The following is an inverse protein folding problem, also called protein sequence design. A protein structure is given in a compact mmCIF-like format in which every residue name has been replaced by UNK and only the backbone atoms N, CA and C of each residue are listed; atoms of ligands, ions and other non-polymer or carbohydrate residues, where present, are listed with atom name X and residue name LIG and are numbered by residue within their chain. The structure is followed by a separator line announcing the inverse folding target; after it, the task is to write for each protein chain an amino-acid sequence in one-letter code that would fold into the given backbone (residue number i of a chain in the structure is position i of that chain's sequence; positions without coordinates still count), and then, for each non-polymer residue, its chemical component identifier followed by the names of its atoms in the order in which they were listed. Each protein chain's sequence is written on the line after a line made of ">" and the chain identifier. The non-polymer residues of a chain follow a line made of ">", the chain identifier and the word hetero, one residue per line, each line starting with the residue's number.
data_IF_727050270557
#
_entry.id   IF_727050270557
#
_cell.length_a   1.000
_cell.length_b   1.000
_cell.length_c   1.000
_cell.angle_alpha   90.00
_cell.angle_beta   90.00
_cell.angle_gamma   90.00
#
_symmetry.space_group_name_H-M   'P 1'
#
loop_
_entity.id
_entity.type
_entity.pdbx_description
1 polymer ?
#
# COMPACT_ATOMS: atom_id res chain seq x y z
N UNK A 1 -62.47 33.56 22.95
CA UNK A 1 -61.53 32.64 23.81
C UNK A 1 -60.43 31.75 23.60
N UNK A 2 -59.47 31.11 22.79
CA UNK A 2 -58.32 31.84 22.39
C UNK A 2 -57.66 30.69 23.42
N UNK A 3 -56.71 29.98 23.04
CA UNK A 3 -55.78 29.57 22.65
C UNK A 3 -55.51 29.16 24.24
N UNK A 4 -55.36 27.70 24.60
CA UNK A 4 -54.60 27.06 25.98
C UNK A 4 -54.51 24.89 25.88
N UNK A 5 -54.70 24.49 24.53
CA UNK A 5 -55.16 22.99 24.41
C UNK A 5 -53.97 22.34 23.64
N UNK A 6 -53.24 23.13 22.74
CA UNK A 6 -52.56 22.31 21.53
C UNK A 6 -51.07 22.37 22.09
N UNK A 7 -50.75 22.45 23.65
CA UNK A 7 -48.94 23.07 23.96
C UNK A 7 -48.73 21.77 24.83
N UNK A 8 -49.51 21.09 25.28
CA UNK A 8 -49.19 19.72 26.25
C UNK A 8 -48.82 18.31 25.83
N UNK A 9 -49.15 18.21 24.15
CA UNK A 9 -48.68 16.94 23.65
C UNK A 9 -47.78 16.35 22.86
N UNK A 10 -46.87 17.78 22.83
CA UNK A 10 -45.24 17.75 22.09
C UNK A 10 -44.08 17.81 22.83
N UNK A 11 -44.20 18.20 24.17
CA UNK A 11 -43.09 18.46 24.75
C UNK A 11 -42.66 16.96 25.93
N UNK A 12 -43.37 15.83 25.78
CA UNK A 12 -43.22 14.45 26.58
C UNK A 12 -42.37 13.71 25.76
N UNK A 13 -42.54 13.76 24.21
CA UNK A 13 -41.64 12.98 23.30
C UNK A 13 -40.63 12.97 23.03
N UNK A 14 -39.76 14.12 23.86
CA UNK A 14 -38.60 14.31 23.50
C UNK A 14 -37.75 13.34 24.88
N UNK A 15 -38.55 13.74 26.36
CA UNK A 15 -37.85 13.24 27.50
C UNK A 15 -37.64 11.69 27.00
N UNK A 16 -38.28 10.90 26.87
CA UNK A 16 -37.76 9.40 26.60
C UNK A 16 -36.53 8.47 25.96
N UNK A 17 -35.94 9.74 24.88
CA UNK A 17 -35.12 8.61 23.94
C UNK A 17 -33.46 8.65 24.54
N UNK A 18 -33.51 9.28 25.49
CA UNK A 18 -31.85 9.81 25.96
C UNK A 18 -31.12 8.71 26.93
N UNK A 19 -32.42 7.40 27.22
CA UNK A 19 -31.51 7.16 28.49
C UNK A 19 -31.10 5.20 28.27
N UNK A 20 -30.69 5.42 26.89
CA UNK A 20 -30.21 3.50 26.79
C UNK A 20 -28.38 3.65 25.93
N UNK A 21 -27.52 4.29 26.26
CA UNK A 21 -26.64 4.26 26.49
C UNK A 21 -26.09 3.83 27.68
N UNK A 22 -26.12 2.30 27.66
CA UNK A 22 -25.62 1.83 29.09
C UNK A 22 -24.23 2.49 29.19
N UNK A 23 -24.30 2.42 30.89
CA UNK A 23 -23.10 2.62 31.24
C UNK A 23 -21.24 2.93 30.87
N UNK A 24 -21.66 1.50 30.22
CA UNK A 24 -20.21 1.05 29.32
C UNK A 24 -19.98 2.10 27.74
N UNK A 25 -20.96 2.60 26.96
CA UNK A 25 -21.22 3.73 26.11
C UNK A 25 -20.94 5.10 26.51
N UNK A 26 -20.84 5.38 27.82
CA UNK A 26 -20.88 6.10 28.43
C UNK A 26 -19.08 6.44 28.65
N UNK A 27 -18.76 5.30 29.64
CA UNK A 27 -17.23 4.96 30.14
C UNK A 27 -16.68 4.93 28.54
N UNK A 28 -16.78 4.74 27.81
CA UNK A 28 -15.45 4.49 26.67
C UNK A 28 -15.47 6.06 26.02
N UNK A 29 -16.85 6.02 25.96
CA UNK A 29 -17.09 7.62 25.36
C UNK A 29 -15.80 8.57 26.21
N UNK A 30 -16.29 8.88 27.68
CA UNK A 30 -15.68 9.55 28.31
C UNK A 30 -13.94 9.45 28.32
N UNK A 31 -13.82 8.60 27.56
CA UNK A 31 -11.70 7.50 28.11
C UNK A 31 -11.27 8.74 27.37
N UNK A 32 -9.65 9.06 27.80
CA UNK A 32 -9.27 10.26 27.35
C UNK A 32 -8.36 9.20 25.79
N UNK A 33 -8.49 10.06 24.59
CA UNK A 33 -7.98 9.93 23.40
C UNK A 33 -6.50 9.37 23.38
N UNK A 34 -5.92 8.35 23.03
CA UNK A 34 -4.69 8.05 23.07
C UNK A 34 -3.61 8.61 21.86
N UNK A 35 -2.74 9.54 22.81
CA UNK A 35 -2.08 10.58 21.78
C UNK A 35 -0.67 10.24 21.42
N UNK A 36 -0.20 10.62 20.30
CA UNK A 36 1.15 10.18 19.91
C UNK A 36 2.38 10.46 21.15
N UNK A 37 3.35 9.56 21.11
CA UNK A 37 4.40 10.00 21.57
C UNK A 37 5.11 11.22 21.22
N UNK A 38 5.66 12.41 22.01
CA UNK A 38 6.44 13.80 21.84
C UNK A 38 7.50 12.85 21.04
N UNK A 39 8.53 11.74 21.38
CA UNK A 39 9.46 11.45 20.63
C UNK A 39 9.55 10.43 20.55
N UNK A 40 10.77 9.44 20.14
CA UNK A 40 10.60 7.76 20.14
C UNK A 40 11.55 7.55 20.82
N UNK A 41 11.56 6.45 21.39
CA UNK A 41 12.04 5.40 22.27
C UNK A 41 13.49 5.17 21.75
N UNK A 42 14.43 4.82 22.60
CA UNK A 42 16.00 4.35 22.42
C UNK A 42 15.51 2.58 21.50
N UNK A 43 14.99 2.04 21.77
CA UNK A 43 14.24 1.01 21.50
C UNK A 43 13.73 0.86 20.12
N UNK A 44 12.50 1.87 19.93
CA UNK A 44 12.12 2.15 18.73
C UNK A 44 13.20 2.74 17.63
N UNK A 45 13.99 3.60 17.76
CA UNK A 45 15.28 3.82 16.99
C UNK A 45 16.18 2.71 16.45
N UNK A 46 16.43 1.84 17.54
CA UNK A 46 16.76 0.52 17.12
C UNK A 46 16.31 -0.43 16.71
N UNK A 47 15.26 -0.50 16.94
CA UNK A 47 14.25 -1.64 16.08
C UNK A 47 14.02 -0.82 14.45
N UNK A 48 13.71 0.20 14.45
CA UNK A 48 14.02 0.70 13.04
C UNK A 48 15.38 0.00 12.28
N UNK A 49 16.35 0.45 13.12
CA UNK A 49 17.88 0.35 12.39
C UNK A 49 17.85 -1.10 11.81
N UNK A 50 17.14 -2.13 12.39
CA UNK A 50 17.33 -3.56 12.13
C UNK A 50 15.96 -3.98 11.45
N UNK A 51 14.21 -3.24 11.27
CA UNK A 51 13.63 -3.01 10.40
C UNK A 51 14.29 -2.84 8.81
N UNK A 52 15.08 -1.48 8.47
CA UNK A 52 15.69 -1.20 7.56
C UNK A 52 16.80 -1.74 7.19
N UNK A 53 17.69 -2.56 7.97
CA UNK A 53 18.71 -3.60 7.39
C UNK A 53 17.75 -4.77 7.04
N UNK A 54 17.27 -5.14 7.57
CA UNK A 54 16.12 -6.28 7.19
C UNK A 54 15.89 -6.32 5.71
N UNK A 55 14.71 -5.37 5.44
CA UNK A 55 14.43 -4.91 4.29
C UNK A 55 15.09 -4.73 3.38
N UNK A 56 16.09 -3.84 3.31
CA UNK A 56 17.29 -3.20 2.56
C UNK A 56 17.95 -4.48 2.10
N UNK A 57 17.98 -5.94 3.17
CA UNK A 57 19.12 -6.44 2.99
C UNK A 57 18.57 -7.33 1.82
N UNK A 58 17.02 -7.29 2.09
CA UNK A 58 15.73 -8.32 1.17
C UNK A 58 16.06 -10.17 2.17
N UNK A 59 16.47 -9.61 3.47
CA UNK A 59 16.68 -10.51 4.51
C UNK A 59 15.41 -11.43 4.81
N UNK A 60 14.37 -11.91 4.39
CA UNK A 60 13.18 -11.98 4.52
C UNK A 60 12.88 -13.59 5.35
N UNK A 61 13.83 -14.11 5.56
CA UNK A 61 14.21 -14.97 6.67
C UNK A 61 14.39 -14.52 7.86
N UNK A 62 14.66 -13.17 8.42
CA UNK A 62 14.99 -12.10 9.35
C UNK A 62 14.51 -11.36 9.61
N UNK A 63 12.46 -11.81 9.03
CA UNK A 63 11.10 -10.49 9.21
C UNK A 63 11.18 -11.12 10.85
N UNK A 64 11.31 -12.71 11.21
CA UNK A 64 10.54 -13.02 13.13
C UNK A 64 11.54 -11.66 13.66
N UNK A 65 12.67 -11.85 13.33
CA UNK A 65 13.92 -11.24 14.49
C UNK A 65 13.68 -9.59 14.52
N UNK A 66 13.26 -8.86 13.34
CA UNK A 66 12.84 -7.55 13.41
C UNK A 66 11.11 -7.42 13.76
N UNK A 67 10.11 -7.92 13.64
CA UNK A 67 8.94 -8.35 14.27
C UNK A 67 9.17 -8.14 15.72
N UNK A 68 10.22 -9.39 16.00
CA UNK A 68 10.65 -9.14 17.83
C UNK A 68 10.64 -7.84 18.36
N UNK A 69 11.90 -7.34 17.87
CA UNK A 69 12.76 -6.34 18.34
C UNK A 69 11.58 -4.77 18.19
N UNK A 70 10.99 -4.89 17.08
CA UNK A 70 9.68 -3.77 16.63
C UNK A 70 8.09 -3.88 17.73
N UNK A 71 7.89 -5.41 18.26
CA UNK A 71 7.56 -6.02 18.87
C UNK A 71 7.24 -5.31 20.51
N UNK A 72 8.74 -5.59 20.93
CA UNK A 72 9.44 -4.78 22.03
C UNK A 72 9.14 -3.80 21.89
N UNK A 73 9.98 -2.93 20.99
CA UNK A 73 9.72 -1.53 21.55
C UNK A 73 8.52 -0.89 21.38
N UNK A 74 7.35 -1.64 20.95
CA UNK A 74 6.04 -0.56 20.76
C UNK A 74 4.86 -1.10 22.16
N UNK A 75 5.64 -2.52 22.74
CA UNK A 75 5.31 -3.11 24.06
C UNK A 75 5.66 -2.26 25.05
N UNK A 76 6.64 -1.38 25.24
CA UNK A 76 7.38 -0.21 25.30
C UNK A 76 6.64 1.18 25.47
N UNK A 77 6.39 1.42 24.29
CA UNK A 77 5.82 2.50 23.90
C UNK A 77 4.64 2.84 22.95
N UNK A 78 3.65 2.19 23.05
CA UNK A 78 2.47 1.86 22.25
C UNK A 78 1.90 3.30 21.60
N UNK A 79 2.40 4.31 21.69
CA UNK A 79 2.40 5.49 20.94
C UNK A 79 2.76 5.96 20.01
N UNK A 80 4.23 5.27 19.84
CA UNK A 80 4.99 5.49 18.24
C UNK A 80 4.08 4.84 17.33
N UNK A 81 3.54 5.71 16.33
CA UNK A 81 3.11 5.62 15.14
C UNK A 81 4.21 5.42 13.94
N UNK A 82 5.22 5.17 13.91
CA UNK A 82 6.16 4.91 13.13
C UNK A 82 6.71 3.24 13.25
N UNK A 83 6.73 2.66 14.69
CA UNK A 83 6.94 1.56 15.35
C UNK A 83 5.91 0.82 14.74
N UNK A 84 4.51 1.32 15.29
CA UNK A 84 3.58 0.92 14.63
C UNK A 84 3.08 0.13 13.05
N UNK A 85 2.86 1.24 12.21
CA UNK A 85 3.77 1.48 10.68
C UNK A 85 4.39 0.28 10.40
N UNK A 86 6.20 0.23 10.88
CA UNK A 86 6.91 -0.72 10.47
C UNK A 86 6.57 -2.15 10.98
N UNK A 87 5.63 -2.31 11.81
CA UNK A 87 5.29 -3.62 12.40
C UNK A 87 4.24 -3.86 11.19
N UNK A 88 3.52 -2.89 11.34
CA UNK A 88 2.46 -3.30 10.14
C UNK A 88 3.38 -3.95 8.44
N UNK A 89 4.19 -3.12 8.13
CA UNK A 89 5.34 -3.38 6.90
C UNK A 89 5.55 -4.76 6.82
N UNK A 90 6.03 -4.92 7.84
CA UNK A 90 6.81 -6.34 7.95
C UNK A 90 5.43 -7.78 7.45
N UNK A 91 4.41 -7.53 8.28
CA UNK A 91 3.55 -8.47 8.07
C UNK A 91 3.24 -8.13 6.97
N UNK A 92 3.06 -6.59 5.84
CA UNK A 92 2.79 -6.61 4.26
C UNK A 92 3.71 -7.53 3.51
N UNK A 93 4.62 -7.49 3.99
CA UNK A 93 6.11 -7.93 3.57
C UNK A 93 5.40 -9.46 3.15
N UNK A 94 5.46 -10.31 4.20
CA UNK A 94 5.51 -11.71 4.46
C UNK A 94 4.25 -11.75 3.75
N UNK A 95 2.75 -10.84 3.51
CA UNK A 95 1.60 -11.32 2.18
C UNK A 95 2.09 -10.90 0.64
N UNK A 96 2.93 -10.25 0.42
CA UNK A 96 2.89 -9.62 -0.70
C UNK A 96 3.96 -10.95 -1.08
N UNK A 97 5.01 -11.21 -0.30
CA UNK A 97 5.69 -11.96 -1.12
C UNK A 97 6.02 -13.26 -0.73
N UNK A 98 4.37 -13.59 -0.64
CA UNK A 98 3.98 -15.37 -0.08
C UNK A 98 4.26 -16.16 -1.13
N UNK A 99 4.61 -15.99 -2.56
CA UNK A 99 5.30 -16.46 -3.27
C UNK A 99 6.49 -17.22 -2.89
N UNK A 100 7.47 -16.69 -1.91
CA UNK A 100 8.57 -17.10 -1.36
C UNK A 100 8.39 -18.77 -0.66
N UNK A 101 6.92 -19.15 -0.12
CA UNK A 101 6.69 -20.07 0.35
C UNK A 101 6.88 -21.23 -0.66
N UNK A 102 7.20 -22.17 0.01
CA UNK A 102 6.67 -23.54 -0.84
C UNK A 102 5.38 -23.52 -0.89
N UNK A 103 4.23 -23.19 -0.22
CA UNK A 103 3.10 -23.74 -0.35
C UNK A 103 2.76 -22.16 0.60
N UNK A 104 1.33 -21.73 0.06
CA UNK A 104 0.50 -20.81 0.98
C UNK A 104 0.61 -21.66 2.36
N UNK A 105 0.65 -20.88 3.06
CA UNK A 105 0.05 -21.07 4.55
C UNK A 105 -1.16 -20.67 5.33
N UNK A 106 -1.84 -21.31 6.15
CA UNK A 106 -3.10 -20.18 6.21
C UNK A 106 -2.83 -19.47 7.27
N UNK A 107 -2.24 -19.36 7.66
CA UNK A 107 -1.63 -18.18 8.84
C UNK A 107 -0.93 -16.70 8.19
N UNK A 108 -1.10 -16.98 7.05
CA UNK A 108 -1.33 -15.78 6.01
C UNK A 108 -3.10 -14.79 6.14
N UNK A 109 -3.25 -15.46 6.68
CA UNK A 109 -4.91 -14.71 7.11
C UNK A 109 -4.25 -13.64 8.61
N UNK A 110 -3.46 -14.13 9.53
CA UNK A 110 -2.53 -13.13 10.43
C UNK A 110 -2.30 -11.92 9.96
N UNK A 111 -0.80 -12.30 9.20
CA UNK A 111 -0.61 -10.98 8.52
C UNK A 111 -1.05 -10.44 7.98
N UNK A 112 -2.47 -10.17 7.14
CA UNK A 112 -3.79 -9.77 6.86
C UNK A 112 -4.35 -9.19 8.51
N UNK A 113 -4.66 -8.98 8.93
CA UNK A 113 -5.10 -8.63 10.39
C UNK A 113 -4.33 -7.78 10.83
N UNK A 114 -3.09 -8.56 11.09
CA UNK A 114 -1.99 -7.90 11.75
C UNK A 114 -1.91 -6.66 11.46
N UNK A 115 -1.19 -6.71 10.13
CA UNK A 115 -0.81 -5.74 9.23
C UNK A 115 -1.95 -4.65 9.35
N UNK A 116 -3.46 -4.61 9.41
CA UNK A 116 -4.66 -4.21 9.63
C UNK A 116 -4.45 -2.82 10.42
N UNK A 117 -4.93 -3.99 11.46
CA UNK A 117 -4.51 -3.14 12.88
C UNK A 117 -3.45 -2.74 13.32
N UNK A 118 -1.94 -2.72 12.91
CA UNK A 118 -1.22 -2.00 13.08
C UNK A 118 -1.39 -0.52 12.36
N UNK A 119 -1.44 -0.61 10.80
CA UNK A 119 -1.94 0.83 10.15
C UNK A 119 -2.59 1.21 10.42
N UNK A 120 -4.08 0.95 11.01
CA UNK A 120 -5.24 1.14 11.67
C UNK A 120 -4.46 2.49 12.92
N UNK A 121 -3.82 1.66 13.72
CA UNK A 121 -3.35 2.14 14.85
C UNK A 121 -2.10 3.49 14.34
N UNK A 122 -1.36 3.21 13.43
CA UNK A 122 -0.43 4.44 12.79
C UNK A 122 -0.92 5.65 12.35
N UNK A 123 -2.37 5.40 11.65
CA UNK A 123 -3.20 6.50 11.26
C UNK A 123 -3.59 6.99 12.53
N UNK A 124 -4.54 6.50 13.26
CA UNK A 124 -5.02 7.25 14.75
C UNK A 124 -4.34 7.91 15.25
N UNK A 125 -3.14 7.74 15.05
CA UNK A 125 -1.66 8.04 16.13
C UNK A 125 -1.14 9.52 15.35
N UNK A 126 -0.95 8.72 14.12
CA UNK A 126 -0.80 10.35 12.87
C UNK A 126 -1.62 10.64 11.97
N UNK A 127 -2.96 11.03 11.86
CA UNK A 127 -3.97 10.95 10.76
C UNK A 127 -2.90 11.88 9.70
N UNK A 128 -2.32 12.57 9.59
CA UNK A 128 -1.72 13.54 8.65
C UNK A 128 -0.63 12.86 7.76
N UNK A 129 -0.16 11.57 8.30
CA UNK A 129 0.76 10.44 7.02
C UNK A 129 0.17 10.26 6.39
N UNK A 130 -0.21 10.53 5.41
CA UNK A 130 -0.83 9.67 3.78
C UNK A 130 -0.49 8.43 4.09
N UNK A 131 0.62 8.14 3.95
CA UNK A 131 1.12 7.10 3.54
C UNK A 131 0.51 5.89 4.22
N UNK A 132 0.35 6.03 5.95
CA UNK A 132 -0.16 5.30 6.64
C UNK A 132 -1.66 4.96 6.02
N UNK A 133 -2.50 6.06 5.92
CA UNK A 133 -4.13 5.69 5.46
C UNK A 133 -4.26 4.99 3.78
N UNK A 134 -2.84 5.01 3.14
CA UNK A 134 -2.98 4.15 2.27
C UNK A 134 -3.08 2.63 2.80
N UNK A 135 -1.99 2.46 2.90
CA UNK A 135 -1.50 1.19 3.22
C UNK A 135 -2.90 0.34 3.95
N UNK A 136 -3.36 1.42 5.38
CA UNK A 136 -4.45 0.83 5.77
C UNK A 136 -5.85 0.60 4.87
N UNK A 137 -6.26 1.46 4.08
CA UNK A 137 -6.79 1.04 3.23
C UNK A 137 -7.04 0.01 2.25
N UNK A 138 -5.70 -0.35 1.96
CA UNK A 138 -4.82 -1.71 1.44
C UNK A 138 -4.94 -2.81 1.46
N UNK A 139 -4.92 -2.85 2.87
CA UNK A 139 -5.47 -4.05 4.30
C UNK A 139 -6.44 -4.36 4.74
N UNK A 140 -7.50 -3.66 4.89
CA UNK A 140 -9.25 -3.05 4.67
C UNK A 140 -9.49 -4.19 3.61
N UNK A 141 -9.34 -3.82 2.48
CA UNK A 141 -9.33 -4.39 1.30
C UNK A 141 -9.03 -6.01 1.13
N UNK A 142 -8.04 -6.01 1.38
CA UNK A 142 -7.28 -7.51 1.59
C UNK A 142 -7.51 -8.10 2.27
N UNK A 143 -8.19 -8.02 4.25
CA UNK A 143 -8.98 -8.49 5.15
C UNK A 143 -10.33 -8.93 4.57
N UNK A 144 -10.85 -8.24 4.40
CA UNK A 144 -12.54 -8.02 3.63
C UNK A 144 -12.51 -8.78 2.57
N UNK A 145 -11.77 -9.06 1.86
CA UNK A 145 -11.68 -10.07 0.49
C UNK A 145 -11.42 -11.59 1.25
N UNK A 146 -10.71 -11.75 1.94
CA UNK A 146 -10.43 -13.08 2.62
C UNK A 146 -11.13 -13.19 3.69
N UNK A 147 -11.86 -12.57 3.92
CA UNK A 147 -13.29 -13.07 5.06
C UNK A 147 -14.47 -12.69 4.23
N UNK A 148 -14.57 -12.11 3.00
CA UNK A 148 -15.71 -12.10 2.60
C UNK A 148 -16.77 -11.36 3.03
N UNK A 149 -16.36 -10.27 3.57
CA UNK A 149 -16.87 -8.87 4.30
C UNK A 149 -16.67 -7.82 3.27
N UNK A 150 -17.90 -7.57 2.14
CA UNK A 150 -17.85 -6.72 1.42
C UNK A 150 -18.01 -5.15 2.22
N UNK A 151 -18.40 -5.06 3.63
CA UNK A 151 -18.50 -3.70 4.16
C UNK A 151 -17.23 -3.07 3.99
N UNK A 152 -16.60 -3.94 5.11
CA UNK A 152 -14.97 -3.82 4.95
C UNK A 152 -14.13 -3.59 3.93
N UNK A 153 -14.39 -4.18 2.66
CA UNK A 153 -13.53 -3.72 1.36
C UNK A 153 -14.41 -2.66 0.66
N UNK A 154 -15.33 -2.16 0.73
CA UNK A 154 -16.14 -0.84 0.43
C UNK A 154 -15.43 0.16 1.43
N UNK A 155 -15.28 0.27 2.67
CA UNK A 155 -14.80 0.72 3.78
C UNK A 155 -12.92 1.59 3.19
N UNK A 156 -12.43 0.16 2.53
CA UNK A 156 -11.08 0.08 2.07
C UNK A 156 -11.37 1.02 0.86
N UNK A 157 -11.92 0.89 -0.23
CA UNK A 157 -11.95 1.59 -1.38
C UNK A 157 -11.82 2.65 -0.76
N UNK A 158 -13.02 3.23 -0.61
CA UNK A 158 -13.31 5.04 -0.04
C UNK A 158 -11.94 5.66 0.45
N UNK A 159 -11.50 4.60 1.47
CA UNK A 159 -9.94 5.01 2.60
C UNK A 159 -9.30 5.36 1.83
N UNK A 160 -9.13 4.33 0.29
CA UNK A 160 -7.49 4.93 -0.57
C UNK A 160 -7.82 6.05 -1.05
N UNK A 161 -8.96 6.36 -1.57
CA UNK A 161 -9.20 7.84 -2.58
C UNK A 161 -9.23 8.75 -1.84
N UNK A 162 -9.61 8.77 -0.30
CA UNK A 162 -9.05 9.76 0.48
C UNK A 162 -7.91 10.19 0.73
N UNK A 163 -6.80 8.73 0.72
CA UNK A 163 -5.68 8.61 0.46
C UNK A 163 -5.10 9.22 -0.73
N UNK A 164 -5.36 8.85 -1.49
CA UNK A 164 -5.08 9.70 -3.10
C UNK A 164 -5.26 11.09 -2.78
N UNK A 165 -6.26 11.40 -2.06
CA UNK A 165 -6.42 12.82 -2.63
C UNK A 165 -5.77 13.83 -1.41
N UNK A 166 -5.16 12.73 0.02
CA UNK A 166 -3.82 13.16 0.77
C UNK A 166 -2.69 13.56 0.09
N UNK A 167 -2.36 12.88 -0.72
CA UNK A 167 -0.85 12.93 -0.92
C UNK A 167 -0.84 11.67 -2.26
N UNK A 168 -1.35 12.60 -3.81
CA UNK A 168 -1.27 11.26 -4.80
C UNK A 168 -0.39 11.19 -5.73
N UNK A 169 1.19 11.48 -5.48
CA UNK A 169 1.89 11.24 -5.65
C UNK A 169 2.78 9.77 -5.28
N UNK A 170 2.30 9.67 -4.17
CA UNK A 170 2.50 8.21 -3.21
C UNK A 170 1.10 7.29 -3.92
N UNK A 171 -0.14 7.68 -3.37
CA UNK A 171 -0.97 6.63 -3.30
C UNK A 171 -1.79 6.89 -4.41
N UNK A 172 -1.58 7.00 -5.44
CA UNK A 172 -2.13 6.64 -6.62
C UNK A 172 -1.40 4.99 -7.10
N UNK A 173 0.14 5.00 -7.31
CA UNK A 173 0.64 4.07 -7.33
C UNK A 173 0.41 2.76 -6.33
N UNK A 174 0.25 3.57 -4.65
CA UNK A 174 -0.18 2.23 -3.92
C UNK A 174 -1.46 1.53 -4.44
N UNK A 175 -2.76 2.84 -4.90
CA UNK A 175 -3.97 2.01 -5.37
C UNK A 175 -4.05 1.20 -6.42
N UNK A 176 -3.06 1.38 -7.25
CA UNK A 176 -3.02 0.96 -8.77
C UNK A 176 -2.13 -0.67 -8.29
N UNK A 177 -1.19 -0.20 -7.53
CA UNK A 177 -0.68 -1.67 -7.14
C UNK A 177 -0.90 -2.62 -6.77
N UNK A 178 -1.51 -2.47 -5.45
CA UNK A 178 -2.51 -3.17 -4.78
C UNK A 178 -3.89 -3.93 -5.50
N UNK A 179 -4.30 -3.45 -6.46
CA UNK A 179 -5.31 -3.48 -7.29
C UNK A 179 -4.69 -4.57 -8.32
N UNK A 180 -3.48 -4.41 -8.96
CA UNK A 180 -2.99 -5.17 -10.18
C UNK A 180 -3.48 -6.46 -9.93
N UNK A 181 -3.11 -7.46 -9.06
CA UNK A 181 -4.04 -8.62 -8.79
C UNK A 181 -5.38 -8.97 -9.47
N UNK A 182 -6.55 -7.77 -9.78
CA UNK A 182 -7.93 -8.19 -9.71
C UNK A 182 -7.64 -8.59 -11.38
N UNK A 183 -8.76 -9.18 -11.54
CA UNK A 183 -9.52 -10.09 -13.13
C UNK A 183 -9.16 -8.43 -14.06
N UNK A 184 -8.37 -9.07 -15.67
CA UNK A 184 -8.39 -8.02 -16.38
C UNK A 184 -9.71 -7.11 -17.16
N UNK A 185 -10.28 -7.96 -16.82
CA UNK A 185 -11.62 -7.50 -17.25
C UNK A 185 -12.46 -6.88 -16.60
N UNK A 186 -12.41 -6.65 -14.92
CA UNK A 186 -12.87 -6.22 -14.19
C UNK A 186 -12.90 -4.48 -14.12
N UNK A 187 -13.71 -3.79 -13.24
CA UNK A 187 -13.44 -2.01 -13.40
C UNK A 187 -12.19 -2.08 -12.37
N UNK A 188 -12.07 -2.86 -11.15
CA UNK A 188 -11.12 -2.48 -10.76
C UNK A 188 -9.87 -2.52 -10.78
N UNK A 189 -9.29 -3.28 -11.79
CA UNK A 189 -8.49 -3.36 -12.61
C UNK A 189 -8.30 -2.48 -13.82
N UNK A 190 -9.39 -2.13 -14.75
CA UNK A 190 -8.78 -0.55 -15.42
C UNK A 190 -8.81 1.01 -14.25
N UNK A 191 -9.78 0.40 -13.70
CA UNK A 191 -9.59 1.93 -12.92
C UNK A 191 -7.65 1.39 -12.24
N UNK A 192 -7.36 0.47 -11.79
CA UNK A 192 -6.08 0.49 -11.26
C UNK A 192 -5.13 1.13 -12.27
N UNK A 193 -5.26 0.43 -13.33
CA UNK A 193 -4.52 1.06 -14.87
C UNK A 193 -4.58 1.87 -14.46
N UNK A 194 -5.27 3.13 -14.69
CA UNK A 194 -5.83 4.93 -14.81
C UNK A 194 -4.53 5.13 -13.66
N UNK A 195 -4.47 4.49 -12.56
CA UNK A 195 -4.10 5.13 -10.76
C UNK A 195 -2.66 5.20 -11.70
N UNK A 196 -2.02 3.77 -12.48
CA UNK A 196 -0.98 3.99 -12.27
C UNK A 196 -0.32 4.96 -14.09
N UNK A 197 -0.90 5.11 -14.75
CA UNK A 197 -1.11 6.63 -15.37
C UNK A 197 -0.94 7.77 -14.70
N UNK A 198 -2.04 8.19 -13.62
CA UNK A 198 -2.03 9.35 -13.23
C UNK A 198 -0.65 9.44 -12.01
N UNK A 199 -0.41 8.15 -11.79
CA UNK A 199 1.34 8.52 -10.92
C UNK A 199 2.31 9.08 -11.76
N UNK A 200 2.47 8.79 -13.23
CA UNK A 200 3.14 9.24 -14.02
C UNK A 200 3.13 11.16 -14.27
N UNK A 201 1.61 11.13 -14.33
CA UNK A 201 1.11 12.59 -14.42
C UNK A 201 1.27 13.74 -13.87
N UNK A 202 1.06 12.60 -12.71
CA UNK A 202 1.05 14.12 -11.39
C UNK A 202 2.57 14.46 -10.57
N UNK A 203 3.41 12.95 -10.88
CA UNK A 203 4.84 13.06 -10.93
C UNK A 203 5.32 14.13 -11.78
N UNK A 204 5.36 13.82 -12.94
CA UNK A 204 6.21 15.02 -14.12
C UNK A 204 5.23 16.05 -14.36
N UNK A 205 3.78 16.41 -13.61
CA UNK A 205 3.35 17.86 -13.49
C UNK A 205 2.65 17.83 -14.71
N UNK A 206 2.13 16.58 -15.64
CA UNK A 206 1.44 17.33 -16.99
C UNK A 206 1.28 15.80 -17.49
N UNK A 207 -0.01 16.08 -18.51
CA UNK A 207 -0.10 14.23 -19.24
C UNK A 207 0.76 14.05 -19.86
N UNK A 208 1.62 12.47 -19.43
CA UNK A 208 2.00 11.77 -20.11
C UNK A 208 1.51 10.41 -21.26
N UNK A 209 2.21 10.90 -22.34
CA UNK A 209 2.02 10.49 -23.84
C UNK A 209 1.54 8.83 -23.48
N UNK A 210 0.51 8.42 -23.84
CA UNK A 210 -0.05 7.27 -23.14
C UNK A 210 -0.05 6.12 -24.20
N UNK A 211 0.02 6.79 -25.88
CA UNK A 211 0.82 5.58 -26.75
C UNK A 211 2.20 5.62 -26.75
N UNK A 212 2.72 6.38 -26.40
CA UNK A 212 4.19 6.20 -26.22
C UNK A 212 5.21 6.69 -25.13
N UNK A 213 5.10 6.26 -23.84
CA UNK A 213 5.22 6.93 -22.40
C UNK A 213 6.81 6.93 -23.04
N UNK A 214 7.82 7.41 -23.33
CA UNK A 214 9.20 7.62 -23.44
C UNK A 214 8.84 8.81 -22.23
N UNK A 215 9.77 8.04 -20.98
CA UNK A 215 10.28 9.20 -20.01
C UNK A 215 11.96 10.24 -19.81
N UNK A 216 12.33 9.48 -20.75
CA UNK A 216 13.74 10.28 -20.84
C UNK A 216 13.65 11.58 -21.08
N UNK A 217 12.55 12.43 -21.12
CA UNK A 217 12.83 13.97 -21.61
C UNK A 217 12.39 14.79 -19.50
N UNK A 218 11.69 13.36 -18.62
CA UNK A 218 11.48 13.82 -16.99
C UNK A 218 12.67 13.47 -16.33
N UNK A 219 13.62 12.97 -16.81
CA UNK A 219 14.76 12.20 -16.00
C UNK A 219 15.16 13.77 -15.10
N UNK A 220 15.08 14.60 -15.84
CA UNK A 220 15.53 16.35 -15.63
C UNK A 220 15.08 16.55 -14.26
N UNK A 221 13.31 15.68 -13.81
CA UNK A 221 12.70 16.20 -12.29
C UNK A 221 13.46 15.70 -11.64
N UNK A 222 14.13 14.68 -11.38
CA UNK A 222 14.53 13.58 -10.55
C UNK A 222 14.77 15.03 -9.00
N UNK A 223 14.04 13.95 -7.79
CA UNK A 223 14.26 15.24 -6.69
C UNK A 223 14.13 14.27 -5.78
N UNK A 224 15.10 14.19 -4.17
CA UNK A 224 14.38 14.30 -3.25
C UNK A 224 14.03 14.41 -2.19
N UNK A 225 13.14 15.53 -2.56
CA UNK A 225 12.62 17.24 -1.34
C UNK A 225 11.02 16.84 -1.90
N UNK A 226 10.24 17.38 -1.12
CA UNK A 226 8.52 17.55 -1.38
C UNK A 226 8.06 16.17 -1.56
N UNK A 227 6.90 16.55 -1.91
CA UNK A 227 5.57 15.64 -2.36
C UNK A 227 6.23 14.68 -3.24
N UNK A 228 7.27 15.09 -4.26
CA UNK A 228 7.41 14.71 -5.37
C UNK A 228 8.88 13.77 -5.51
N UNK A 229 9.33 13.55 -4.50
CA UNK A 229 10.29 12.99 -3.95
C UNK A 229 10.35 11.11 -3.84
N UNK A 230 9.13 10.75 -3.80
CA UNK A 230 8.52 9.51 -4.14
C UNK A 230 8.03 8.91 -5.37
N UNK A 231 8.31 9.73 -6.41
CA UNK A 231 8.31 9.22 -7.47
C UNK A 231 9.35 8.86 -8.44
N UNK A 232 11.00 9.23 -7.16
CA UNK A 232 12.11 8.62 -7.97
C UNK A 232 12.71 7.21 -6.88
N UNK A 233 14.06 7.03 -7.18
CA UNK A 233 14.98 6.78 -5.95
C UNK A 233 14.96 7.40 -4.89
N UNK A 234 15.11 7.30 -3.53
CA UNK A 234 15.42 7.30 -2.41
C UNK A 234 16.01 6.33 -1.42
N UNK A 235 16.79 6.88 -0.52
CA UNK A 235 17.05 5.77 0.70
C UNK A 235 15.53 4.69 1.10
N UNK A 236 14.97 5.29 1.06
CA UNK A 236 13.07 4.37 1.34
C UNK A 236 13.12 3.11 0.31
N UNK A 237 13.48 3.65 -0.67
CA UNK A 237 13.24 2.69 -1.85
C UNK A 237 14.37 3.01 -3.20
N UNK A 238 15.44 2.44 -2.98
CA UNK A 238 16.64 2.88 -3.44
C UNK A 238 16.13 2.48 -5.30
N UNK A 239 15.26 1.69 -5.36
CA UNK A 239 15.34 1.21 -6.50
C UNK A 239 13.37 1.41 -7.27
N UNK A 240 13.35 2.36 -6.40
CA UNK A 240 11.44 2.97 -6.40
C UNK A 240 11.33 3.50 -7.81
N UNK A 241 11.79 3.81 -8.65
CA UNK A 241 11.91 3.94 -10.54
C UNK A 241 11.94 2.93 -11.25
N UNK A 242 12.50 2.22 -10.92
CA UNK A 242 12.49 0.36 -11.67
C UNK A 242 11.87 -0.68 -11.47
N UNK A 243 11.42 -0.33 -9.86
CA UNK A 243 9.99 -1.16 -9.70
C UNK A 243 9.15 -0.71 -10.41
N UNK A 244 8.42 0.75 -10.39
CA UNK A 244 7.26 1.00 -10.52
C UNK A 244 7.50 0.83 -12.36
N UNK A 245 8.43 1.19 -12.68
CA UNK A 245 8.15 0.62 -14.51
C UNK A 245 7.86 -0.73 -14.42
N UNK A 246 8.80 -1.67 -13.57
CA UNK A 246 8.09 -2.70 -13.93
C UNK A 246 6.85 -3.64 -13.64
N UNK A 247 6.49 -2.85 -12.63
CA UNK A 247 4.82 -3.12 -12.32
C UNK A 247 4.06 -2.83 -13.10
N UNK A 248 4.30 -1.46 -13.36
CA UNK A 248 3.59 -0.75 -14.36
C UNK A 248 3.33 -1.62 -15.91
N UNK A 249 4.66 -1.96 -16.65
CA UNK A 249 4.76 -2.53 -17.75
C UNK A 249 4.22 -4.21 -17.43
N UNK A 250 3.84 -4.58 -15.98
CA UNK A 250 3.89 -6.05 -16.24
C UNK A 250 1.91 -5.85 -16.26
N UNK A 251 1.43 -5.03 -15.83
CA UNK A 251 -0.03 -4.15 -15.43
C UNK A 251 -0.31 -4.06 -17.22
N UNK A 252 0.41 -3.60 -17.88
CA UNK A 252 0.22 -2.97 -19.33
C UNK A 252 -0.05 -4.31 -20.18
N UNK A 253 1.17 -5.21 -19.71
CA UNK A 253 0.98 -6.86 -20.34
C UNK A 253 0.32 -7.89 -20.37
N UNK A 254 -0.64 -7.74 -18.91
CA UNK A 254 -1.94 -8.06 -18.86
C UNK A 254 -3.00 -7.50 -19.63
N UNK A 255 -3.04 -6.15 -19.75
CA UNK A 255 -3.93 -5.81 -20.15
C UNK A 255 -4.06 -5.61 -21.70
N UNK A 256 -2.90 -6.31 -22.19
CA UNK A 256 -3.02 -6.92 -24.10
C UNK A 256 -2.51 -5.74 -24.69
N UNK A 257 -1.75 -5.21 -24.02
CA UNK A 257 -0.75 -3.85 -24.72
C UNK A 257 0.59 -4.14 -24.61
N UNK A 258 1.33 -4.97 -25.30
CA UNK A 258 2.82 -5.75 -25.00
C UNK A 258 4.01 -4.38 -25.81
N UNK A 259 3.47 -3.90 -26.53
CA UNK A 259 4.23 -2.61 -27.42
C UNK A 259 4.42 -1.64 -26.63
N UNK A 260 3.39 -1.05 -25.44
CA UNK A 260 3.44 -0.15 -24.61
C UNK A 260 4.17 -0.36 -23.56
N UNK A 261 3.85 -1.72 -22.97
CA UNK A 261 4.56 -2.18 -22.06
C UNK A 261 6.30 -2.41 -22.18
N UNK A 262 6.53 -2.35 -23.79
CA UNK A 262 7.60 -2.59 -23.72
C UNK A 262 8.80 -1.15 -23.64
N UNK A 263 8.08 -0.28 -23.69
CA UNK A 263 8.21 1.38 -23.68
C UNK A 263 8.61 1.59 -22.37
N UNK A 264 7.48 1.10 -21.62
CA UNK A 264 7.48 1.11 -20.05
C UNK A 264 8.64 0.61 -19.75
N UNK A 265 9.03 -0.50 -19.62
CA UNK A 265 9.94 -1.02 -19.17
C UNK A 265 11.03 -0.66 -19.67
N UNK A 266 11.53 -0.23 -20.44
CA UNK A 266 12.60 0.60 -21.04
C UNK A 266 12.98 1.68 -20.48
N UNK A 267 11.91 2.22 -19.90
CA UNK A 267 12.26 3.31 -18.96
C UNK A 267 12.89 3.24 -17.58
N UNK A 268 12.98 2.23 -17.20
CA UNK A 268 14.12 1.49 -15.73
C UNK A 268 15.21 2.17 -16.12
N UNK A 269 15.58 1.87 -17.44
CA UNK A 269 16.82 1.94 -17.51
C UNK A 269 17.31 3.63 -17.82
N UNK A 270 16.63 4.32 -17.42
CA UNK A 270 17.06 5.45 -17.20
C UNK A 270 17.75 6.26 -15.70
N UNK A 271 17.28 5.22 -14.60
CA UNK A 271 17.81 4.90 -13.15
C UNK A 271 18.90 5.15 -13.44
N UNK A 272 19.86 5.88 -12.16
CA UNK A 272 21.26 5.46 -12.07
C UNK A 272 21.84 4.38 -11.62
N UNK A 273 20.83 3.77 -10.46
CA UNK A 273 21.27 2.68 -10.13
C UNK A 273 20.66 1.58 -10.86
N UNK A 274 20.17 1.64 -11.86
CA UNK A 274 19.99 1.01 -13.01
C UNK A 274 21.22 -0.62 -12.97
N UNK A 275 21.92 -0.34 -13.22
CA UNK A 275 23.33 -1.16 -13.30
C UNK A 275 23.43 -2.15 -11.99
N UNK A 276 23.13 -1.47 -10.71
CA UNK A 276 23.24 -2.25 -9.33
C UNK A 276 21.91 -2.91 -9.21
N UNK A 277 20.89 -2.65 -9.65
CA UNK A 277 19.47 -3.18 -9.57
C UNK A 277 19.77 -4.42 -9.71
N UNK A 278 19.35 -5.50 -8.67
CA UNK A 278 19.54 -6.69 -8.46
C UNK A 278 18.18 -8.01 -9.32
N UNK A 279 17.17 -6.75 -9.87
CA UNK A 279 15.63 -7.66 -10.82
C UNK A 279 16.17 -6.77 -12.23
N UNK A 280 17.21 -6.23 -12.30
CA UNK A 280 17.67 -6.32 -13.76
C UNK A 280 17.60 -7.17 -14.97
N UNK A 281 18.02 -8.42 -14.46
CA UNK A 281 17.74 -9.41 -15.63
C UNK A 281 16.23 -10.10 -15.94
N UNK A 282 15.45 -9.92 -14.60
CA UNK A 282 14.05 -10.11 -14.70
C UNK A 282 13.61 -8.73 -16.00
N UNK A 283 13.69 -7.52 -15.74
CA UNK A 283 13.12 -6.51 -16.74
C UNK A 283 13.37 -6.90 -18.03
N UNK A 284 14.93 -7.50 -18.46
CA UNK A 284 15.26 -7.00 -20.05
C UNK A 284 14.54 -8.74 -20.32
N UNK A 285 14.00 -10.04 -19.29
CA UNK A 285 13.20 -11.15 -19.74
C UNK A 285 11.94 -10.13 -19.85
N UNK A 286 11.39 -9.08 -19.13
CA UNK A 286 9.68 -8.79 -19.52
C UNK A 286 10.01 -8.09 -21.04
N UNK A 287 10.91 -7.14 -20.84
CA UNK A 287 11.09 -6.69 -22.28
C UNK A 287 11.11 -7.74 -23.47
N UNK A 288 11.83 -8.35 -23.44
CA UNK A 288 11.97 -9.70 -24.57
C UNK A 288 10.40 -10.39 -24.95
N UNK A 289 10.22 -10.45 -23.62
CA UNK A 289 9.02 -11.60 -23.63
C UNK A 289 7.50 -10.75 -23.66
N UNK A 290 7.11 -9.62 -23.56
CA UNK A 290 6.00 -8.62 -23.58
C UNK A 290 4.61 -9.48 -24.04
N UNK A 291 4.80 -9.64 -25.29
CA UNK A 291 3.63 -10.48 -26.19
C UNK A 291 3.60 -11.93 -25.78
N UNK A 292 4.82 -12.46 -25.38
CA UNK A 292 4.73 -13.67 -24.85
C UNK A 292 3.93 -14.34 -23.15
N UNK A 293 3.79 -12.82 -22.11
CA UNK A 293 3.56 -12.83 -21.16
C UNK A 293 2.04 -12.70 -21.10
N UNK A 294 1.72 -11.59 -22.04
CA UNK A 294 0.30 -11.53 -21.94
C UNK A 294 -1.17 -12.65 -21.06
N UNK A 295 -0.99 -13.65 -21.73
CA UNK A 295 -2.07 -14.71 -21.18
C UNK A 295 -0.77 -15.07 -19.69
N UNK A 296 -0.19 -15.08 -19.36
CA UNK A 296 0.48 -15.95 -18.33
C UNK A 296 0.29 -14.93 -17.23
N UNK A 297 0.10 -13.70 -17.43
CA UNK A 297 -0.11 -12.50 -16.06
C UNK A 297 -1.32 -12.39 -16.15
N UNK A 298 -2.26 -13.20 -17.50
CA UNK A 298 -4.11 -13.05 -16.86
C UNK A 298 -4.13 -14.45 -16.11
N UNK A 299 -3.24 -15.53 -16.02
CA UNK A 299 -3.70 -16.39 -14.91
C UNK A 299 -3.40 -15.71 -13.67
N UNK A 300 -4.60 -16.66 -12.75
CA UNK A 300 -4.65 -15.98 -11.38
C UNK A 300 -3.93 -16.78 -10.16
N UNK A 301 -3.79 -18.28 -10.70
CA UNK A 301 -2.58 -18.68 -10.25
C UNK A 301 -1.31 -19.40 -11.28
N UNK A 302 -0.11 -18.65 -10.81
CA UNK A 302 0.91 -18.91 -12.17
C UNK A 302 1.04 -20.27 -11.50
N UNK A 303 1.71 -21.10 -12.29
CA UNK A 303 2.59 -22.00 -11.46
C UNK A 303 3.89 -21.99 -11.38
N UNK A 304 4.43 -22.86 -10.40
CA UNK A 304 5.79 -21.67 -10.09
C UNK A 304 7.26 -21.38 -10.88
N UNK A 305 7.27 -21.78 -12.47
CA UNK A 305 8.34 -21.78 -13.16
C UNK A 305 7.24 -20.53 -13.75
N UNK A 306 6.11 -20.26 -13.99
CA UNK A 306 4.70 -19.42 -14.74
C UNK A 306 5.93 -17.83 -14.69
N UNK A 307 5.94 -16.73 -15.68
CA UNK A 307 5.94 -15.68 -15.83
C UNK A 307 5.00 -15.02 -15.19
N UNK A 308 4.87 -14.26 -13.83
CA UNK A 308 4.02 -13.76 -13.60
C UNK A 308 4.25 -11.98 -13.17
N UNK A 309 3.16 -11.11 -12.51
CA UNK A 309 3.10 -9.82 -12.45
C UNK A 309 4.10 -10.02 -11.30
N UNK A 310 4.84 -8.56 -10.84
CA UNK A 310 5.96 -7.85 -10.07
C UNK A 310 4.80 -8.60 -8.48
N UNK A 311 3.74 -8.23 -8.28
CA UNK A 311 3.11 -8.19 -7.27
C UNK A 311 2.39 -9.45 -7.00
N UNK A 312 3.07 -10.87 -7.88
CA UNK A 312 2.39 -12.40 -7.55
C UNK A 312 4.06 -12.90 -7.06
N UNK A 313 5.19 -12.23 -7.24
CA UNK A 313 6.26 -12.56 -7.70
C UNK A 313 7.00 -12.46 -6.20
N UNK A 314 7.90 -12.90 -6.19
CA UNK A 314 8.64 -13.33 -4.20
C UNK A 314 9.66 -12.37 -4.43
N UNK A 315 9.87 -11.10 -5.14
CA UNK A 315 10.10 -9.62 -5.26
C UNK A 315 9.14 -8.64 -5.20
N UNK A 316 7.66 -8.86 -5.06
CA UNK A 316 6.82 -7.63 -4.96
C UNK A 316 7.35 -6.32 -4.23
N UNK A 317 7.95 -6.09 -2.86
CA UNK A 317 8.38 -5.56 -2.07
C UNK A 317 9.96 -5.42 -2.35
N UNK A 318 10.64 -6.12 -2.80
CA UNK A 318 11.91 -6.18 -3.41
C UNK A 318 12.37 -5.43 -4.45
N UNK A 319 11.59 -5.50 -5.41
CA UNK A 319 11.73 -4.81 -7.09
C UNK A 319 12.28 -3.33 -6.59
N UNK A 320 11.73 -2.31 -5.68
CA UNK A 320 11.84 -1.43 -5.11
C UNK A 320 12.87 -1.55 -3.71
N UNK A 321 12.86 -2.41 -3.17
CA UNK A 321 13.34 -1.84 -1.66
C UNK A 321 14.89 -2.36 -1.15
N UNK A 322 15.06 -3.81 -2.21
CA UNK A 322 16.61 -4.18 -1.64
C UNK A 322 17.90 -3.80 -2.52
N UNK A 323 18.70 -3.19 -2.05
CA UNK A 323 20.26 -2.57 -2.45
C UNK A 323 21.02 -3.95 -2.62
#
# INVERSE_FOLDING_TARGET
>A
MIRHRMLLGTLLALAGLGVTAGCGRLAVWSAPEKTPSAKRSAAAVEADRLFWKTLHGGEYEKIPDALTALKAAYLANPNDPVTAAHIGWMHIWRLGERARQPALRPDITDDAVLARKYFEEAVRLHPGEARYLGFYASLLMAEGTIHKDEKMVRRGFYTMKDAVHAWPEFNYFTAGYTASTQPVDSARFREALEYQWLTLDVCVGEKVDRANPDYTRYMRLETRDGAKRVCWNSWIAPHNFEGFFLNFGDMLVKAGQPEVAAVMYRNARHAREYPAWPYRAILEERIGNASKNVEAFRKPEPGPDSATLMVRSTFACMGCHRQ
#
